data_IF_573118184249
#
_entry.id   IF_573118184249
#
_cell.length_a   1.000
_cell.length_b   1.000
_cell.length_c   1.000
_cell.angle_alpha   90.00
_cell.angle_beta   90.00
_cell.angle_gamma   90.00
#
_symmetry.space_group_name_H-M   'P 1'
#
loop_
_entity.id
_entity.type
_entity.pdbx_description
1 polymer ?
#
# COMPACT_ATOMS: atom_id res chain seq x y z
N UNK A 1 12.11 -30.00 -32.95
CA UNK A 1 12.33 -28.60 -33.60
C UNK A 1 11.80 -27.87 -34.18
N UNK A 2 11.66 -27.34 -33.67
CA UNK A 2 11.66 -25.58 -34.59
C UNK A 2 9.74 -25.67 -34.91
N UNK A 3 8.99 -24.64 -34.37
CA UNK A 3 8.70 -23.33 -34.63
C UNK A 3 8.68 -22.60 -35.75
N UNK A 4 7.98 -21.42 -36.19
CA UNK A 4 7.69 -20.47 -37.10
C UNK A 4 6.51 -20.78 -38.16
N UNK A 5 5.34 -20.21 -39.07
CA UNK A 5 5.58 -18.33 -38.40
C UNK A 5 4.51 -17.98 -39.55
N UNK A 6 3.45 -17.11 -38.89
CA UNK A 6 2.87 -15.53 -39.73
C UNK A 6 1.92 -16.29 -41.06
N UNK A 7 1.25 -15.46 -40.93
CA UNK A 7 0.28 -14.46 -40.68
C UNK A 7 -0.87 -13.86 -41.69
N UNK A 8 -1.64 -13.69 -41.24
CA UNK A 8 -2.50 -12.35 -41.46
C UNK A 8 -4.43 -12.41 -41.94
N UNK A 9 -5.48 -11.73 -41.50
CA UNK A 9 -6.45 -11.14 -42.05
C UNK A 9 -7.70 -12.27 -41.46
N UNK A 10 -8.74 -11.15 -40.88
CA UNK A 10 -9.34 -9.95 -40.56
C UNK A 10 -10.06 -9.92 -39.31
N UNK A 11 -10.22 -9.06 -38.76
CA UNK A 11 -11.49 -9.17 -37.65
C UNK A 11 -11.48 -7.59 -36.83
N UNK A 12 -12.63 -6.99 -37.04
CA UNK A 12 -12.83 -5.59 -36.89
C UNK A 12 -12.16 -4.73 -35.17
N UNK A 13 -11.66 -3.64 -35.62
CA UNK A 13 -11.38 -2.39 -35.23
C UNK A 13 -12.31 -2.16 -34.05
N UNK A 14 -12.77 -2.62 -32.67
CA UNK A 14 -13.11 -1.82 -31.83
C UNK A 14 -12.21 -0.99 -31.21
N UNK A 15 -12.13 0.24 -31.47
CA UNK A 15 -11.67 1.18 -30.68
C UNK A 15 -11.90 1.17 -28.63
N UNK A 16 -10.74 0.18 -28.66
CA UNK A 16 -10.68 0.31 -26.99
C UNK A 16 -10.10 1.81 -27.31
N UNK A 17 -10.20 2.60 -26.33
CA UNK A 17 -9.55 3.74 -25.75
C UNK A 17 -8.52 3.09 -24.65
N UNK A 18 -7.34 2.85 -25.64
CA UNK A 18 -6.06 2.38 -24.59
C UNK A 18 -5.50 3.89 -24.39
N UNK A 19 -5.76 4.66 -22.85
CA UNK A 19 -4.85 5.07 -22.34
C UNK A 19 -3.42 4.72 -21.99
N UNK A 20 -2.73 5.58 -23.39
CA UNK A 20 -2.00 5.79 -22.95
C UNK A 20 -0.32 4.90 -23.15
N UNK A 21 0.11 4.36 -24.57
CA UNK A 21 1.52 3.96 -24.32
C UNK A 21 2.19 4.73 -23.75
N UNK A 22 2.58 4.79 -22.43
CA UNK A 22 3.75 5.41 -21.54
C UNK A 22 4.26 4.25 -20.92
N UNK A 23 5.78 4.80 -20.66
CA UNK A 23 6.72 3.83 -19.95
C UNK A 23 6.15 2.86 -18.99
N UNK A 24 5.17 2.90 -18.03
CA UNK A 24 4.62 2.59 -16.79
C UNK A 24 3.21 2.05 -16.97
N UNK A 25 2.74 1.07 -17.86
CA UNK A 25 1.92 0.45 -17.74
C UNK A 25 1.34 -0.01 -15.84
N UNK A 26 -0.35 -0.31 -15.46
CA UNK A 26 -0.57 -0.40 -14.68
C UNK A 26 -0.17 0.50 -13.31
N UNK A 27 -0.03 1.76 -13.54
CA UNK A 27 0.44 2.55 -12.07
C UNK A 27 -0.99 2.32 -11.20
N UNK A 28 -2.54 2.21 -12.07
CA UNK A 28 -3.68 2.40 -11.23
C UNK A 28 -4.29 1.17 -11.73
N UNK A 29 -4.72 0.28 -10.87
CA UNK A 29 -5.62 -0.88 -10.80
C UNK A 29 -6.97 -0.63 -10.23
N UNK A 30 -7.41 -1.44 -10.72
CA UNK A 30 -9.01 -1.43 -10.08
C UNK A 30 -9.04 -3.07 -10.00
N UNK A 31 -10.19 -3.31 -9.16
CA UNK A 31 -10.88 -4.75 -9.05
C UNK A 31 -12.08 -4.71 -8.64
N UNK A 32 -12.96 -5.35 -9.59
CA UNK A 32 -14.44 -5.74 -9.08
C UNK A 32 -14.59 -6.74 -7.81
N UNK A 33 -13.40 -8.06 -8.07
CA UNK A 33 -13.29 -9.07 -6.89
C UNK A 33 -12.93 -8.50 -5.94
N UNK A 34 -12.09 -7.37 -5.83
CA UNK A 34 -11.45 -6.63 -4.42
C UNK A 34 -12.73 -5.98 -3.69
N UNK A 35 -13.20 -4.95 -4.84
CA UNK A 35 -14.35 -4.44 -4.37
C UNK A 35 -15.69 -4.96 -3.74
N UNK A 36 -16.01 -5.95 -4.36
CA UNK A 36 -17.02 -6.77 -3.95
C UNK A 36 -17.21 -7.81 -2.61
N UNK A 37 -15.57 -8.06 -1.97
CA UNK A 37 -15.35 -8.25 -0.80
C UNK A 37 -15.01 -7.68 0.17
N UNK A 38 -15.20 -6.30 -0.36
CA UNK A 38 -14.58 -4.97 0.57
C UNK A 38 -16.14 -4.28 1.11
N UNK A 39 -17.37 -4.63 0.24
CA UNK A 39 -18.98 -3.95 0.48
C UNK A 39 -18.95 -3.65 2.09
N UNK A 40 -18.33 -4.95 2.73
CA UNK A 40 -19.80 -5.19 4.07
C UNK A 40 -19.69 -3.98 4.99
N UNK A 41 -18.75 -3.31 5.21
CA UNK A 41 -18.14 -2.59 6.25
C UNK A 41 -19.35 -1.05 5.69
N UNK A 42 -20.00 -1.03 4.39
CA UNK A 42 -20.46 -0.16 3.67
C UNK A 42 -21.85 -0.91 2.92
N UNK A 43 -22.59 -1.42 3.79
CA UNK A 43 -23.64 -2.73 3.19
C UNK A 43 -24.67 -1.61 3.37
N UNK A 44 -24.84 -1.11 4.31
CA UNK A 44 -26.37 0.66 4.69
C UNK A 44 -26.50 1.46 3.59
N UNK A 45 -24.87 1.89 3.06
CA UNK A 45 -24.78 2.73 2.16
C UNK A 45 -25.10 2.43 1.04
N UNK A 46 -24.41 0.95 0.56
CA UNK A 46 -24.77 0.02 -0.47
C UNK A 46 -26.50 -0.19 -1.14
N UNK A 47 -26.98 -0.71 0.03
CA UNK A 47 -28.44 -0.89 0.73
C UNK A 47 -28.90 0.74 0.09
N UNK A 48 -29.29 1.45 0.65
CA UNK A 48 -29.71 2.55 -0.03
C UNK A 48 -29.22 3.23 -1.84
N UNK A 49 -28.32 2.80 -2.19
CA UNK A 49 -28.62 2.92 -3.47
C UNK A 49 -29.59 2.72 -4.03
N UNK A 50 -30.11 3.68 -4.89
CA UNK A 50 -31.06 3.59 -5.96
C UNK A 50 -31.08 2.30 -6.72
N UNK A 51 -29.99 1.87 -7.41
CA UNK A 51 -29.71 0.24 -7.96
C UNK A 51 -30.22 -0.72 -7.12
N UNK A 52 -29.65 -0.71 -5.73
CA UNK A 52 -30.43 -1.82 -4.62
C UNK A 52 -31.59 -1.27 -3.87
N UNK A 53 -32.39 -0.44 -3.87
CA UNK A 53 -33.59 -0.50 -3.23
C UNK A 53 -34.24 -0.78 -3.07
N UNK A 54 -34.94 -1.68 -4.85
CA UNK A 54 -35.60 -2.50 -4.73
C UNK A 54 -35.34 -3.74 -4.16
N UNK A 55 -33.70 -4.51 -4.12
CA UNK A 55 -33.73 -5.91 -4.08
C UNK A 55 -32.61 -5.93 -2.57
N UNK A 56 -31.51 -5.27 -2.34
CA UNK A 56 -30.83 -5.87 -1.55
C UNK A 56 -31.45 -4.87 -0.16
N UNK A 57 -31.44 -3.21 -0.18
CA UNK A 57 -32.53 -2.56 0.41
C UNK A 57 -33.81 -2.91 0.75
N UNK A 58 -34.28 -4.01 0.29
CA UNK A 58 -35.85 -4.72 1.14
C UNK A 58 -35.32 -5.85 1.76
N UNK A 59 -33.93 -6.12 1.79
CA UNK A 59 -33.19 -7.58 2.46
C UNK A 59 -33.04 -7.36 3.94
N UNK A 60 -33.47 -7.73 4.49
CA UNK A 60 -33.10 -7.12 5.36
C UNK A 60 -32.46 -8.24 6.60
N UNK A 61 -32.41 -9.54 6.21
CA UNK A 61 -31.63 -11.01 6.04
C UNK A 61 -30.10 -10.63 5.38
N UNK A 62 -29.84 -9.90 4.37
CA UNK A 62 -29.43 -9.24 3.54
C UNK A 62 -28.20 -8.68 4.65
N UNK A 63 -29.00 -7.22 5.68
CA UNK A 63 -28.63 -6.09 6.33
C UNK A 63 -27.71 -6.67 7.09
N UNK A 64 -28.32 -8.05 8.32
CA UNK A 64 -28.25 -8.38 9.64
C UNK A 64 -27.15 -9.26 9.25
N UNK A 65 -26.94 -9.92 8.25
CA UNK A 65 -25.79 -10.96 7.79
C UNK A 65 -24.54 -10.12 7.28
N UNK A 66 -25.00 -9.09 6.86
CA UNK A 66 -23.49 -8.18 6.15
C UNK A 66 -23.08 -7.67 7.31
N UNK A 67 -23.41 -6.96 8.80
CA UNK A 67 -23.45 -6.49 9.68
C UNK A 67 -22.34 -7.56 11.08
N UNK A 68 -23.35 -8.83 10.85
CA UNK A 68 -22.24 -9.78 11.23
C UNK A 68 -20.82 -10.07 10.64
N UNK A 69 -20.74 -9.93 9.61
CA UNK A 69 -19.65 -10.20 8.69
C UNK A 69 -18.86 -9.35 8.81
N UNK A 70 -19.04 -7.95 9.13
CA UNK A 70 -17.92 -7.30 9.05
C UNK A 70 -17.88 -6.76 10.44
N UNK A 71 -18.51 -7.05 11.59
CA UNK A 71 -18.02 -7.25 12.82
C UNK A 71 -17.29 -8.57 13.51
N UNK A 72 -16.81 -9.26 12.39
CA UNK A 72 -15.67 -10.59 12.46
C UNK A 72 -14.91 -10.58 11.96
N UNK A 73 -15.13 -10.15 10.57
CA UNK A 73 -14.08 -10.36 9.35
C UNK A 73 -13.68 -8.78 8.88
N UNK A 74 -12.36 -8.67 8.79
CA UNK A 74 -11.95 -7.31 8.01
C UNK A 74 -12.16 -7.38 6.39
N UNK A 75 -12.36 -6.59 5.21
CA UNK A 75 -11.81 -6.49 4.02
C UNK A 75 -10.51 -7.29 3.79
N UNK A 76 -9.26 -6.64 4.68
CA UNK A 76 -8.44 -7.54 3.99
C UNK A 76 -7.94 -8.79 3.91
N UNK A 77 -8.83 -9.75 5.27
CA UNK A 77 -8.94 -11.31 5.56
C UNK A 77 -9.88 -11.65 4.07
N UNK A 78 -11.19 -10.69 3.86
CA UNK A 78 -11.12 -12.00 2.83
C UNK A 78 -10.65 -11.78 1.67
N UNK A 79 -10.16 -10.89 1.04
CA UNK A 79 -9.02 -10.41 -0.22
C UNK A 79 -7.96 -11.10 -0.23
N UNK A 80 -7.66 -11.47 1.16
CA UNK A 80 -5.80 -12.23 1.57
C UNK A 80 -6.44 -14.16 0.92
N UNK A 81 -7.78 -14.27 1.23
CA UNK A 81 -7.93 -15.72 1.18
C UNK A 81 -8.55 -15.47 -0.14
N UNK A 82 -8.96 -14.81 -0.57
CA UNK A 82 -9.66 -14.87 -2.20
C UNK A 82 -8.16 -14.97 -3.49
N UNK A 83 -7.34 -13.89 -2.71
CA UNK A 83 -5.92 -14.00 -3.75
C UNK A 83 -4.93 -14.74 -3.99
N UNK A 84 -5.39 -16.07 -3.25
CA UNK A 84 -4.46 -17.78 -2.97
C UNK A 84 -5.44 -18.41 -3.92
N UNK A 85 -6.55 -18.01 -4.88
CA UNK A 85 -7.05 -18.59 -5.80
C UNK A 85 -6.27 -18.75 -6.95
N UNK A 86 -5.92 -17.55 -7.43
CA UNK A 86 -5.20 -17.32 -8.33
C UNK A 86 -6.97 -16.84 -9.40
N UNK A 87 -7.83 -16.41 -8.73
CA UNK A 87 -8.78 -16.31 -9.47
C UNK A 87 -8.98 -14.65 -10.18
N UNK A 88 -9.86 -14.69 -10.93
CA UNK A 88 -10.17 -12.97 -11.59
C UNK A 88 -10.25 -11.84 -10.97
N UNK A 89 -9.38 -11.12 -10.56
CA UNK A 89 -9.24 -9.91 -10.19
C UNK A 89 -10.58 -9.20 -10.42
N UNK A 90 -10.98 -8.97 -11.67
CA UNK A 90 -12.04 -8.45 -12.43
C UNK A 90 -13.20 -9.08 -12.88
N UNK A 91 -13.78 -10.09 -12.37
CA UNK A 91 -15.25 -11.32 -12.33
C UNK A 91 -15.47 -11.39 -10.94
N UNK A 92 -16.23 -10.61 -10.24
CA UNK A 92 -17.48 -10.78 -9.19
C UNK A 92 -17.86 -12.23 -8.88
N UNK A 93 -18.11 -13.07 -10.22
CA UNK A 93 -19.16 -14.39 -9.86
C UNK A 93 -18.17 -15.26 -9.68
N UNK A 94 -16.42 -15.33 -9.79
CA UNK A 94 -15.60 -16.01 -9.39
C UNK A 94 -15.74 -15.89 -7.79
N UNK A 95 -15.47 -14.73 -7.28
CA UNK A 95 -15.84 -14.59 -5.99
C UNK A 95 -16.57 -15.27 -5.31
N UNK A 96 -17.94 -15.45 -5.52
CA UNK A 96 -19.36 -15.80 -5.16
C UNK A 96 -18.58 -17.70 -4.99
N UNK A 97 -18.57 -18.11 -6.50
CA UNK A 97 -17.80 -19.86 -6.26
C UNK A 97 -17.16 -19.65 -5.51
N UNK A 98 -16.16 -19.15 -5.00
CA UNK A 98 -15.36 -19.91 -4.84
C UNK A 98 -15.14 -19.77 -3.03
N UNK A 99 -16.17 -18.47 -2.51
CA UNK A 99 -16.33 -18.96 -1.27
C UNK A 99 -17.57 -19.76 -1.01
N UNK A 100 -18.76 -20.17 -1.99
CA UNK A 100 -19.48 -20.47 -1.65
C UNK A 100 -18.70 -22.30 -1.46
N UNK A 101 -17.48 -22.32 -2.34
CA UNK A 101 -16.96 -24.23 -2.31
C UNK A 101 -15.96 -24.07 -1.25
N UNK A 102 -15.16 -23.25 -0.69
CA UNK A 102 -13.83 -23.05 -0.42
C UNK A 102 -13.70 -23.74 1.14
N UNK A 103 -12.40 -24.62 1.03
CA UNK A 103 -12.52 -25.59 2.13
C UNK A 103 -11.23 -25.15 2.81
N UNK A 104 -11.37 -24.84 4.37
CA UNK A 104 -9.81 -24.14 4.82
C UNK A 104 -9.55 -25.54 5.20
N UNK A 105 -9.37 -26.83 5.18
CA UNK A 105 -8.59 -27.62 4.81
C UNK A 105 -7.38 -27.98 4.14
N UNK A 106 -8.09 -27.17 2.91
CA UNK A 106 -7.09 -27.44 1.32
C UNK A 106 -5.96 -26.07 1.55
N UNK A 107 -6.29 -25.22 2.80
CA UNK A 107 -5.55 -23.89 2.19
C UNK A 107 -4.12 -24.36 3.17
N UNK A 108 -2.61 -23.75 2.25
CA UNK A 108 -1.63 -23.91 3.10
C UNK A 108 -1.58 -23.56 4.33
N UNK A 109 -0.49 -24.71 5.03
CA UNK A 109 -0.67 -24.37 6.56
C UNK A 109 0.14 -23.21 7.16
N UNK A 110 1.00 -22.50 6.31
CA UNK A 110 1.69 -21.33 6.77
C UNK A 110 0.56 -19.91 6.38
N UNK A 111 -0.92 -20.20 6.00
CA UNK A 111 -1.87 -19.39 5.83
C UNK A 111 -3.25 -19.52 7.15
N UNK A 112 -3.04 -20.87 7.60
CA UNK A 112 -4.21 -21.07 8.42
C UNK A 112 -3.80 -20.46 10.00
N UNK A 113 -4.79 -20.12 10.62
CA UNK A 113 -4.68 -19.00 11.46
C UNK A 113 -6.10 -18.32 12.59
N UNK A 114 -5.93 -17.43 13.06
CA UNK A 114 -6.93 -17.02 13.73
C UNK A 114 -8.40 -16.21 12.62
N UNK A 115 -7.66 -15.82 11.73
CA UNK A 115 -8.52 -14.91 10.76
C UNK A 115 -9.20 -16.15 10.01
N UNK A 116 -8.75 -17.49 9.77
CA UNK A 116 -9.24 -18.21 8.47
C UNK A 116 -10.69 -18.68 9.39
N UNK A 117 -9.93 -18.94 10.95
CA UNK A 117 -11.12 -19.41 11.70
C UNK A 117 -12.10 -18.55 11.39
N UNK A 118 -12.33 -16.93 11.55
CA UNK A 118 -13.33 -15.96 11.96
C UNK A 118 -13.78 -15.72 10.74
N UNK A 119 -13.01 -15.98 9.45
CA UNK A 119 -13.74 -16.27 8.03
C UNK A 119 -14.40 -17.57 7.80
N UNK A 120 -14.41 -18.71 8.44
CA UNK A 120 -15.39 -20.25 8.62
C UNK A 120 -16.54 -19.45 9.59
N UNK A 121 -16.26 -18.94 10.72
CA UNK A 121 -17.38 -18.86 11.61
C UNK A 121 -18.70 -18.18 10.89
N UNK A 122 -18.28 -17.67 9.95
CA UNK A 122 -19.21 -16.51 9.32
C UNK A 122 -19.51 -16.68 7.83
N UNK A 123 -19.16 -17.95 7.44
CA UNK A 123 -19.19 -18.68 6.10
C UNK A 123 -20.81 -18.76 5.70
N UNK A 124 -21.82 -19.02 6.12
CA UNK A 124 -23.01 -19.35 5.73
C UNK A 124 -23.62 -17.78 5.25
N UNK A 125 -23.14 -17.03 6.50
CA UNK A 125 -23.84 -15.80 6.00
C UNK A 125 -22.78 -14.88 4.96
N UNK A 126 -21.60 -14.94 4.44
CA UNK A 126 -20.76 -14.85 3.46
C UNK A 126 -21.01 -14.97 2.12
N UNK A 127 -21.20 -16.30 2.27
CA UNK A 127 -21.51 -17.27 1.14
C UNK A 127 -22.87 -16.57 0.76
N UNK A 128 -24.06 -16.44 2.00
CA UNK A 128 -25.80 -15.73 1.58
C UNK A 128 -25.63 -14.42 0.63
N UNK A 129 -24.81 -13.69 1.72
CA UNK A 129 -24.47 -12.43 1.04
C UNK A 129 -23.92 -11.99 -0.28
N UNK A 130 -22.99 -12.89 -0.40
CA UNK A 130 -22.27 -12.83 -1.78
C UNK A 130 -23.30 -13.10 -3.24
N UNK A 131 -23.97 -14.32 -2.63
CA UNK A 131 -24.79 -14.47 -3.66
C UNK A 131 -26.31 -13.56 -3.66
N UNK A 132 -26.43 -12.87 -2.67
CA UNK A 132 -27.50 -12.10 -2.89
C UNK A 132 -27.03 -10.86 -3.52
N UNK A 133 -25.63 -10.20 -3.33
CA UNK A 133 -24.96 -9.05 -4.11
C UNK A 133 -24.87 -9.17 -5.90
N UNK A 134 -24.38 -10.54 -5.95
CA UNK A 134 -24.11 -11.22 -7.60
C UNK A 134 -26.09 -11.35 -8.20
N UNK A 135 -26.78 -11.98 -7.84
CA UNK A 135 -28.32 -11.75 -7.95
C UNK A 135 -28.53 -10.51 -7.97
N UNK A 136 -28.56 -9.34 -7.10
CA UNK A 136 -29.30 -7.84 -7.30
C UNK A 136 -28.69 -7.42 -8.38
N UNK A 137 -27.64 -7.84 -9.23
CA UNK A 137 -26.55 -7.22 -10.42
C UNK A 137 -25.33 -6.38 -10.12
N UNK A 138 -24.62 -6.78 -8.63
CA UNK A 138 -23.23 -5.60 -8.50
C UNK A 138 -22.48 -5.82 -9.25
N UNK A 139 -22.29 -6.90 -10.04
CA UNK A 139 -21.50 -6.57 -11.57
C UNK A 139 -21.85 -5.77 -12.50
N UNK A 140 -22.71 -5.56 -12.63
CA UNK A 140 -23.40 -4.25 -13.64
C UNK A 140 -23.60 -2.89 -12.89
N UNK A 141 -23.93 -3.16 -11.60
CA UNK A 141 -23.86 -2.06 -10.65
C UNK A 141 -22.41 -1.55 -10.72
N UNK A 142 -21.05 -2.27 -10.50
CA UNK A 142 -19.88 -1.92 -10.63
C UNK A 142 -19.30 -1.42 -11.71
N UNK A 143 -19.34 -2.02 -13.29
CA UNK A 143 -19.56 -1.10 -14.37
C UNK A 143 -19.92 -0.29 -14.62
N UNK A 144 -21.10 0.53 -14.18
CA UNK A 144 -22.21 1.21 -14.19
C UNK A 144 -21.90 2.51 -13.52
N UNK A 145 -21.56 1.86 -12.10
CA UNK A 145 -21.74 3.19 -11.02
C UNK A 145 -20.27 3.36 -10.26
N UNK A 146 -19.58 2.19 -9.95
CA UNK A 146 -18.22 2.23 -9.07
C UNK A 146 -17.41 2.75 -10.36
N UNK A 147 -16.97 2.08 -11.13
CA UNK A 147 -15.69 2.10 -12.24
C UNK A 147 -15.80 3.25 -13.28
N UNK A 148 -17.22 4.43 -13.33
CA UNK A 148 -17.11 5.12 -14.13
C UNK A 148 -16.20 6.39 -13.31
N UNK A 149 -16.67 6.00 -11.63
CA UNK A 149 -16.55 7.38 -10.31
C UNK A 149 -14.76 6.81 -10.55
N UNK A 150 -14.11 5.20 -10.47
CA UNK A 150 -12.65 5.53 -10.26
C UNK A 150 -11.91 5.83 -11.49
N UNK A 151 -12.33 5.53 -12.64
CA UNK A 151 -11.77 5.75 -13.96
C UNK A 151 -11.67 7.51 -13.44
N UNK A 152 -12.76 8.15 -13.35
CA UNK A 152 -12.40 9.64 -13.36
C UNK A 152 -11.86 10.62 -12.32
N UNK A 153 -11.55 9.77 -11.27
CA UNK A 153 -11.01 10.01 -10.50
C UNK A 153 -9.17 10.10 -10.58
N UNK A 154 -8.87 9.03 -11.53
CA UNK A 154 -7.93 8.35 -12.15
C UNK A 154 -7.34 9.24 -12.81
N UNK A 155 -8.20 9.67 -13.81
CA UNK A 155 -8.07 10.48 -15.00
C UNK A 155 -7.36 12.32 -14.84
N UNK A 156 -8.28 12.37 -13.72
CA UNK A 156 -8.33 13.60 -12.71
C UNK A 156 -6.67 14.06 -12.16
N UNK A 157 -6.31 13.00 -11.68
CA UNK A 157 -4.89 12.89 -11.39
C UNK A 157 -3.98 12.96 -11.75
N UNK A 158 -3.42 14.55 -11.96
CA UNK A 158 -2.00 14.72 -12.77
C UNK A 158 -0.71 14.42 -12.08
N UNK A 159 0.35 13.51 -12.81
CA UNK A 159 1.21 13.00 -12.78
C UNK A 159 2.79 13.64 -13.27
N UNK A 160 3.18 14.41 -13.05
CA UNK A 160 4.24 15.21 -13.64
C UNK A 160 4.91 13.79 -14.62
N UNK A 161 5.47 14.00 -16.24
CA UNK A 161 5.87 12.89 -16.50
C UNK A 161 7.29 12.10 -15.85
N UNK A 162 8.32 12.89 -15.76
CA UNK A 162 9.34 12.83 -14.95
C UNK A 162 9.40 12.42 -13.61
N UNK A 163 8.41 12.23 -12.89
CA UNK A 163 8.24 12.15 -11.56
C UNK A 163 8.12 10.70 -11.18
N UNK A 164 7.78 9.83 -12.07
CA UNK A 164 7.87 8.12 -12.11
C UNK A 164 9.19 8.07 -12.31
N UNK A 165 9.68 8.29 -13.45
CA UNK A 165 11.31 8.00 -13.31
C UNK A 165 12.04 8.71 -12.60
N UNK A 166 12.05 9.58 -11.55
CA UNK A 166 12.76 10.38 -11.04
C UNK A 166 13.03 9.24 -9.70
N UNK A 167 11.48 8.53 -9.50
CA UNK A 167 11.11 7.74 -8.00
C UNK A 167 12.06 6.56 -8.45
N UNK A 168 11.92 5.75 -9.59
CA UNK A 168 12.03 4.46 -9.75
C UNK A 168 13.56 4.76 -9.99
N UNK A 169 14.11 5.56 -10.87
CA UNK A 169 15.45 5.92 -10.28
C UNK A 169 16.15 6.19 -8.71
N UNK A 170 15.62 6.35 -8.22
CA UNK A 170 15.93 6.59 -6.49
C UNK A 170 15.31 4.97 -5.97
N UNK A 171 14.99 4.41 -5.87
CA UNK A 171 14.60 3.15 -5.90
C UNK A 171 15.56 2.13 -6.06
N UNK A 172 16.01 2.50 -7.50
CA UNK A 172 17.23 1.46 -8.36
C UNK A 172 18.35 1.92 -7.67
N UNK A 173 18.51 3.19 -7.10
CA UNK A 173 19.34 3.38 -6.34
C UNK A 173 20.12 2.88 -5.13
N UNK A 174 19.24 2.71 -4.51
CA UNK A 174 18.54 2.01 -3.27
C UNK A 174 18.91 0.29 -3.17
N UNK A 175 18.37 -0.59 -4.32
CA UNK A 175 18.78 -1.77 -4.57
C UNK A 175 19.91 -1.68 -5.19
N UNK A 176 20.97 -0.85 -5.52
CA UNK A 176 22.24 -1.08 -5.17
C UNK A 176 23.31 -1.95 -6.28
N UNK A 177 21.89 -2.49 -7.27
CA UNK A 177 22.29 -3.61 -7.81
C UNK A 177 21.36 -5.15 -7.79
N UNK A 178 20.92 -5.04 -6.43
CA UNK A 178 20.18 -5.98 -6.01
C UNK A 178 19.15 -5.75 -6.80
N UNK A 179 18.19 -7.47 -7.28
CA UNK A 179 16.91 -7.40 -8.08
C UNK A 179 16.08 -6.96 -7.51
N UNK A 180 15.11 -5.77 -7.64
CA UNK A 180 13.89 -5.50 -7.54
C UNK A 180 12.64 -6.79 -7.57
N UNK A 181 12.02 -7.26 -7.43
CA UNK A 181 11.02 -7.82 -7.17
C UNK A 181 10.00 -7.71 -8.69
N UNK A 182 10.04 -8.51 -9.30
CA UNK A 182 9.59 -8.48 -10.58
C UNK A 182 8.29 -8.09 -10.81
N UNK A 183 7.86 -8.08 -9.74
CA UNK A 183 6.01 -7.46 -9.56
C UNK A 183 6.09 -5.77 -9.67
N UNK A 184 5.74 -5.28 -10.29
CA UNK A 184 5.37 -4.11 -10.61
C UNK A 184 4.56 -3.56 -9.05
N UNK A 185 4.20 -2.24 -9.34
CA UNK A 185 3.14 -1.31 -8.38
C UNK A 185 1.60 -2.49 -8.10
N UNK A 186 1.56 -3.18 -7.06
CA UNK A 186 0.61 -3.75 -6.44
C UNK A 186 -0.74 -2.82 -5.91
N UNK A 187 -1.21 -1.58 -6.69
CA UNK A 187 -1.98 -0.94 -5.81
C UNK A 187 -3.25 -0.74 -6.80
N UNK A 188 -4.14 -1.54 -5.80
CA UNK A 188 -5.55 -1.27 -6.27
C UNK A 188 -6.55 0.01 -5.35
N UNK A 189 -7.04 0.68 -6.54
CA UNK A 189 -8.08 1.02 -6.06
C UNK A 189 -9.42 0.90 -6.23
N UNK A 190 -9.71 0.86 -5.17
CA UNK A 190 -11.45 0.12 -4.93
C UNK A 190 -12.42 1.48 -4.19
N UNK A 191 -14.28 0.84 -4.99
CA UNK A 191 -14.94 2.19 -4.70
C UNK A 191 -15.08 2.10 -3.65
N UNK A 192 -15.48 0.80 -2.87
CA UNK A 192 -16.52 1.07 -2.04
C UNK A 192 -15.58 0.57 -0.41
N UNK A 193 -14.66 1.17 -0.30
CA UNK A 193 -13.56 1.37 0.68
C UNK A 193 -13.29 3.01 1.31
N UNK A 194 -13.46 3.01 2.64
CA UNK A 194 -13.23 3.98 3.43
C UNK A 194 -12.02 3.65 3.84
N UNK A 195 -11.03 2.71 3.96
CA UNK A 195 -9.74 3.11 4.69
C UNK A 195 -8.93 2.11 3.80
N UNK A 196 -7.33 1.99 3.94
CA UNK A 196 -6.31 1.61 2.64
C UNK A 196 -6.22 0.26 3.91
N UNK A 197 -5.74 -0.63 2.83
CA UNK A 197 -5.12 -1.76 3.48
C UNK A 197 -4.51 -3.05 3.09
N UNK A 198 -2.95 -3.20 3.24
CA UNK A 198 -2.21 -4.21 2.37
C UNK A 198 -2.85 -5.50 2.61
N UNK A 199 -2.33 -6.46 1.73
CA UNK A 199 -2.74 -8.16 1.77
C UNK A 199 -1.54 -8.53 2.04
N UNK A 200 -1.40 -9.81 2.16
CA UNK A 200 -0.08 -11.30 2.58
C UNK A 200 0.57 -11.05 1.22
N UNK A 201 0.34 -10.76 -0.07
CA UNK A 201 0.92 -10.51 -1.07
C UNK A 201 1.67 -9.02 -1.30
N UNK A 202 1.64 -8.30 -0.49
CA UNK A 202 2.28 -6.62 -0.64
C UNK A 202 1.66 -5.90 -1.51
N UNK A 203 -0.06 -6.62 -2.33
CA UNK A 203 -1.36 -5.61 -3.04
C UNK A 203 -0.86 -4.86 -1.83
N UNK A 204 -1.63 -3.34 -2.25
CA UNK A 204 -2.07 -2.61 -1.61
C UNK A 204 -3.37 -2.19 -1.88
N UNK A 205 -4.56 -2.10 -1.33
CA UNK A 205 -5.72 -1.87 -1.60
C UNK A 205 -6.31 -0.23 -1.44
N UNK A 206 -6.33 0.43 -2.03
CA UNK A 206 -6.31 1.79 -1.35
C UNK A 206 -7.67 2.91 -1.86
N UNK A 207 -8.48 3.56 -1.06
CA UNK A 207 -9.50 4.98 -1.24
C UNK A 207 -9.34 5.75 -2.41
N UNK A 208 -10.59 6.00 -3.51
CA UNK A 208 -9.79 6.89 -4.44
C UNK A 208 -10.11 8.21 -3.90
N UNK A 209 -9.98 8.25 -2.37
CA UNK A 209 -9.94 10.06 -1.85
C UNK A 209 -8.21 10.23 -2.06
N UNK A 210 -7.46 9.10 -2.19
CA UNK A 210 -6.13 9.27 -2.05
C UNK A 210 -5.78 10.36 -3.12
N UNK A 211 -6.33 10.17 -3.91
CA UNK A 211 -6.13 10.94 -5.87
C UNK A 211 -6.84 11.95 -5.75
N UNK A 212 -7.78 12.03 -4.49
CA UNK A 212 -8.29 13.69 -4.23
C UNK A 212 -7.17 14.70 -3.99
N UNK A 213 -6.98 15.45 -4.92
CA UNK A 213 -5.86 16.84 -4.30
C UNK A 213 -6.60 17.64 -2.94
N UNK A 214 -7.73 17.61 -2.59
CA UNK A 214 -8.16 18.64 -1.36
C UNK A 214 -8.11 17.37 -0.26
N UNK A 215 -8.44 15.86 -0.40
CA UNK A 215 -8.44 15.37 0.73
C UNK A 215 -6.56 15.04 0.82
N UNK A 216 -5.47 14.92 -0.35
CA UNK A 216 -4.11 15.12 0.01
C UNK A 216 -3.80 16.51 0.71
N UNK A 217 -4.05 17.33 0.54
CA UNK A 217 -3.90 18.61 1.25
C UNK A 217 -4.63 18.89 2.50
N UNK A 218 -5.71 18.42 2.91
CA UNK A 218 -6.75 17.99 4.49
C UNK A 218 -5.53 17.04 5.31
N UNK A 219 -5.39 15.53 4.61
CA UNK A 219 -4.71 14.60 5.36
C UNK A 219 -2.91 14.37 5.33
N UNK A 220 -2.28 15.14 4.54
CA UNK A 220 -0.95 15.17 3.73
C UNK A 220 -0.36 13.90 3.60
N UNK A 221 -1.69 13.27 3.14
CA UNK A 221 -1.25 11.94 2.56
C UNK A 221 -2.05 11.73 0.82
N UNK A 222 -0.91 11.46 -0.25
CA UNK A 222 -1.18 11.42 -1.57
C UNK A 222 -1.05 10.09 -2.20
N UNK A 223 -1.95 9.42 -3.17
CA UNK A 223 -1.34 8.48 -3.60
C UNK A 223 0.27 8.69 -4.47
N UNK A 224 0.88 9.56 -4.64
CA UNK A 224 2.03 9.34 -4.57
C UNK A 224 3.42 9.13 -3.65
N UNK A 225 2.69 9.57 -2.14
CA UNK A 225 3.59 8.80 -1.08
C UNK A 225 3.12 7.48 -1.03
N UNK A 226 2.02 6.90 -1.38
CA UNK A 226 1.80 5.51 -0.87
C UNK A 226 2.63 4.56 -1.70
N UNK A 227 2.24 5.14 -3.66
CA UNK A 227 3.29 4.36 -4.48
C UNK A 227 4.36 4.66 -4.45
N UNK A 228 5.49 5.93 -3.46
CA UNK A 228 6.88 5.79 -3.35
C UNK A 228 7.45 4.44 -2.42
N UNK A 229 6.23 4.79 -1.07
CA UNK A 229 6.07 3.58 0.15
C UNK A 229 6.09 1.94 -0.29
N UNK A 230 4.93 1.83 -1.23
CA UNK A 230 4.88 0.07 -1.61
C UNK A 230 5.82 -0.28 -2.16
N UNK A 231 6.59 0.51 -3.24
CA UNK A 231 7.48 0.27 -3.90
C UNK A 231 8.87 0.66 -3.44
N UNK A 232 9.01 0.49 -2.01
CA UNK A 232 10.12 0.60 -1.40
C UNK A 232 10.26 -0.90 -0.79
N UNK A 233 9.29 -1.49 -0.49
CA UNK A 233 9.09 -2.61 -0.09
C UNK A 233 9.77 -3.51 -0.86
N UNK A 234 9.63 -3.60 -2.45
CA UNK A 234 10.49 -4.38 -3.02
C UNK A 234 11.81 -5.03 -3.02
N UNK A 235 12.39 -3.51 -2.12
CA UNK A 235 13.99 -3.52 -1.89
C UNK A 235 14.21 -5.31 -0.78
N UNK A 236 15.07 -5.57 -1.41
CA UNK A 236 15.30 -7.00 -0.86
C UNK A 236 16.18 -7.05 0.55
N UNK A 237 15.25 -7.34 1.46
CA UNK A 237 15.99 -7.47 3.11
C UNK A 237 16.39 -8.72 3.46
N UNK A 238 17.29 -9.26 3.76
CA UNK A 238 18.04 -9.82 4.02
C UNK A 238 17.85 -10.90 5.74
N UNK A 239 17.81 -11.86 5.74
CA UNK A 239 17.54 -12.81 7.21
C UNK A 239 18.67 -12.56 8.06
N UNK A 240 19.87 -11.97 7.86
CA UNK A 240 20.78 -11.50 8.62
C UNK A 240 20.04 -10.05 9.79
N UNK A 241 19.74 -8.98 8.32
CA UNK A 241 19.02 -8.38 8.67
C UNK A 241 17.64 -8.13 9.88
N UNK A 242 16.87 -9.07 9.41
CA UNK A 242 15.89 -9.22 10.09
C UNK A 242 16.34 -9.83 11.49
N UNK A 243 17.11 -10.59 11.63
CA UNK A 243 17.79 -11.34 13.56
C UNK A 243 18.45 -10.34 14.31
N UNK A 244 19.22 -9.34 13.32
CA UNK A 244 19.31 -8.04 13.89
C UNK A 244 18.42 -7.36 14.44
N UNK A 245 17.55 -7.19 13.78
CA UNK A 245 16.02 -6.21 14.25
C UNK A 245 15.69 -7.33 15.58
N UNK A 246 15.89 -8.46 15.23
CA UNK A 246 14.69 -9.35 16.33
C UNK A 246 15.71 -9.37 18.07
N UNK A 247 17.57 -9.28 16.94
CA UNK A 247 17.74 -8.93 18.37
C UNK A 247 17.62 -7.43 19.42
N UNK A 248 17.48 -6.80 18.34
CA UNK A 248 17.49 -5.41 18.75
C UNK A 248 15.79 -5.23 19.82
N UNK A 249 15.20 -5.78 19.06
CA UNK A 249 13.66 -6.00 20.05
C UNK A 249 13.42 -6.98 21.59
N UNK A 250 14.74 -7.86 21.58
CA UNK A 250 14.25 -9.03 22.86
C UNK A 250 15.72 -7.83 23.54
N UNK A 251 16.50 -7.01 23.69
CA UNK A 251 17.53 -6.63 24.65
C UNK A 251 17.37 -4.99 23.95
N UNK A 252 16.84 -4.12 23.97
CA UNK A 252 16.40 -2.99 23.76
C UNK A 252 14.85 -2.34 24.73
N UNK A 253 14.64 -2.02 25.71
CA UNK A 253 13.20 -1.79 26.45
C UNK A 253 12.93 -0.54 25.10
N UNK A 254 13.35 0.17 25.14
CA UNK A 254 12.69 1.73 24.52
C UNK A 254 12.34 0.94 22.63
N UNK A 255 12.57 0.29 22.43
CA UNK A 255 13.00 -0.26 21.07
C UNK A 255 11.54 -1.04 21.31
N UNK A 256 11.67 -2.25 21.92
CA UNK A 256 10.30 -3.34 21.74
C UNK A 256 9.21 -2.29 22.33
N UNK A 257 9.04 -1.17 23.21
CA UNK A 257 8.32 -0.56 23.75
C UNK A 257 7.03 -0.20 22.24
N UNK A 258 7.84 0.70 21.41
CA UNK A 258 7.58 1.33 20.49
C UNK A 258 6.67 0.02 19.15
N UNK A 259 7.78 -0.88 18.96
CA UNK A 259 7.38 -1.85 18.65
C UNK A 259 6.59 -2.31 18.60
N UNK A 260 5.97 -3.29 19.77
CA UNK A 260 4.92 -3.41 20.60
C UNK A 260 3.73 -2.37 20.00
N UNK A 261 3.58 -1.49 20.11
CA UNK A 261 3.01 -0.70 19.18
C UNK A 261 2.84 -0.31 18.23
N UNK A 262 3.68 -0.06 17.39
CA UNK A 262 3.84 -0.38 16.13
C UNK A 262 3.15 -1.47 15.32
N UNK A 263 3.53 -2.34 15.73
CA UNK A 263 2.64 -3.92 15.65
C UNK A 263 1.06 -4.11 15.99
N UNK A 264 0.64 -3.03 16.96
CA UNK A 264 -0.71 -3.01 17.06
C UNK A 264 -1.56 -2.59 16.32
N UNK A 265 -0.87 -1.62 15.35
CA UNK A 265 -1.33 -0.90 14.33
C UNK A 265 -1.11 -1.36 13.12
N UNK A 266 -0.66 -2.94 13.02
CA UNK A 266 -0.08 -3.51 11.94
C UNK A 266 1.01 -3.36 11.09
N UNK A 267 1.64 -2.28 11.61
CA UNK A 267 3.12 -1.46 11.21
C UNK A 267 4.17 -1.34 11.77
N UNK A 268 4.64 -2.86 12.02
CA UNK A 268 5.65 -3.37 13.10
C UNK A 268 6.62 -4.00 12.04
N UNK A 269 7.92 -4.27 12.71
CA UNK A 269 8.77 -4.82 11.74
C UNK A 269 9.87 -3.88 10.91
N UNK A 270 10.12 -4.54 9.62
CA UNK A 270 11.17 -4.16 8.73
C UNK A 270 10.04 -2.46 8.30
N UNK A 271 8.81 -2.33 8.59
CA UNK A 271 8.50 -0.95 8.45
C UNK A 271 8.88 0.23 8.66
N UNK A 272 9.88 0.53 9.82
CA UNK A 272 10.48 1.50 9.92
C UNK A 272 11.52 2.26 8.97
N UNK A 273 12.02 0.70 8.25
CA UNK A 273 12.90 1.00 7.26
C UNK A 273 12.42 1.70 6.22
N UNK A 274 11.29 1.03 5.43
CA UNK A 274 10.50 1.79 4.57
C UNK A 274 10.32 2.93 4.81
N UNK A 275 9.62 3.03 6.20
CA UNK A 275 9.11 4.98 6.36
C UNK A 275 10.58 5.62 6.00
N UNK A 276 11.55 5.47 7.04
CA UNK A 276 13.07 5.74 6.49
C UNK A 276 13.13 6.52 5.49
N UNK A 277 13.26 5.16 4.42
CA UNK A 277 13.91 5.56 2.61
C UNK A 277 12.43 6.72 2.02
N UNK A 278 11.27 6.10 2.33
CA UNK A 278 10.60 6.59 1.24
C UNK A 278 9.99 8.31 1.92
N UNK A 279 10.30 8.85 3.73
CA UNK A 279 10.45 10.06 4.03
C UNK A 279 12.31 10.21 2.67
N UNK A 280 13.24 9.88 3.10
CA UNK A 280 14.30 10.20 1.93
C UNK A 280 13.95 10.59 1.12
N UNK A 281 13.72 9.53 0.32
CA UNK A 281 12.91 9.93 -1.60
C UNK A 281 12.15 10.97 -1.85
N UNK A 282 11.23 10.92 -0.72
CA UNK A 282 10.49 12.15 -1.07
C UNK A 282 10.84 13.47 -0.83
N UNK A 283 12.01 13.58 0.53
CA UNK A 283 12.44 14.75 0.15
C UNK A 283 13.72 15.09 -0.30
N UNK A 284 14.12 14.07 -1.26
CA UNK A 284 15.12 14.28 -2.37
C UNK A 284 14.49 14.39 -3.76
N UNK A 285 13.51 14.16 -3.99
CA UNK A 285 12.73 14.82 -4.79
C UNK A 285 11.75 15.83 -4.70
N UNK A 286 12.17 16.80 -3.69
CA UNK A 286 11.57 17.57 -3.50
C UNK A 286 9.67 17.76 -3.26
N UNK A 287 9.58 16.65 -2.75
CA UNK A 287 7.71 16.67 -2.87
C UNK A 287 7.21 17.11 -1.27
N UNK A 288 8.33 17.17 -0.46
CA UNK A 288 8.35 17.17 0.65
C UNK A 288 9.49 17.28 1.39
N UNK A 289 9.36 19.03 2.04
CA UNK A 289 10.30 19.03 2.97
C UNK A 289 10.54 18.75 4.46
N UNK A 290 11.72 19.34 5.32
CA UNK A 290 12.36 18.98 6.30
C UNK A 290 11.35 18.91 7.54
N UNK A 291 10.61 20.62 7.56
CA UNK A 291 9.36 20.01 8.56
C UNK A 291 8.11 18.68 8.66
N UNK A 292 7.80 18.85 7.18
CA UNK A 292 6.94 17.84 6.75
C UNK A 292 7.92 16.37 7.12
N UNK A 293 8.90 16.03 7.28
CA UNK A 293 9.65 14.73 7.38
C UNK A 293 9.46 14.63 9.05
N UNK A 294 9.64 15.63 9.89
CA UNK A 294 9.74 15.85 11.11
C UNK A 294 8.38 15.53 11.42
N UNK A 295 7.72 16.26 10.90
CA UNK A 295 5.93 16.26 11.53
C UNK A 295 5.49 14.73 11.19
N UNK A 296 6.23 14.10 10.56
CA UNK A 296 5.44 12.34 10.18
C UNK A 296 6.36 11.42 10.77
N UNK A 297 7.75 11.66 11.33
CA UNK A 297 7.95 11.00 12.36
C UNK A 297 7.32 11.17 13.93
N UNK A 298 7.04 12.41 13.76
CA UNK A 298 5.90 12.33 15.05
C UNK A 298 4.46 11.96 15.34
N UNK A 299 3.93 12.49 14.30
CA UNK A 299 2.58 11.90 14.02
C UNK A 299 1.95 10.47 13.34
N UNK A 300 2.74 10.16 12.83
CA UNK A 300 2.54 8.42 12.13
C UNK A 300 2.75 7.55 12.75
N UNK A 301 1.66 6.92 12.84
CA UNK A 301 1.72 6.00 13.94
C UNK A 301 2.06 6.52 15.25
N UNK A 302 1.28 7.37 15.93
CA UNK A 302 1.98 8.25 17.28
C UNK A 302 3.24 8.00 17.69
N UNK A 303 3.90 7.69 16.10
CA UNK A 303 5.30 8.25 16.25
C UNK A 303 6.39 6.88 16.85
N UNK A 304 5.58 5.98 16.68
CA UNK A 304 5.63 4.30 17.00
C UNK A 304 7.19 4.13 16.12
N UNK A 305 7.43 4.42 15.28
CA UNK A 305 8.61 3.67 14.33
C UNK A 305 9.75 4.88 14.64
N UNK A 306 10.59 4.49 16.03
CA UNK A 306 12.37 5.16 16.39
C UNK A 306 13.42 4.80 16.02
N UNK A 307 13.10 3.49 15.35
CA UNK A 307 14.33 3.33 14.03
C UNK A 307 14.04 4.27 12.89
N UNK A 308 13.35 4.87 12.69
CA UNK A 308 12.87 5.60 11.11
C UNK A 308 13.73 6.81 11.07
N UNK A 309 13.40 7.90 12.33
CA UNK A 309 14.67 8.70 11.84
C UNK A 309 15.96 8.65 12.32
N UNK A 310 16.05 7.58 12.78
CA UNK A 310 17.92 7.02 13.06
C UNK A 310 18.07 6.83 11.85
N UNK A 311 17.69 5.83 10.76
CA UNK A 311 17.77 5.21 9.85
C UNK A 311 18.15 6.77 8.70
N UNK A 312 17.07 7.30 8.74
CA UNK A 312 16.91 8.16 7.92
C UNK A 312 17.81 9.60 7.77
N UNK A 313 18.69 9.72 9.27
CA UNK A 313 19.66 10.65 8.91
C UNK A 313 20.89 10.05 8.41
N UNK A 314 21.10 8.91 8.42
CA UNK A 314 22.39 7.98 8.34
C UNK A 314 22.48 7.69 6.77
N UNK A 315 20.72 7.69 6.19
CA UNK A 315 20.45 7.35 4.55
C UNK A 315 21.50 8.39 3.75
N UNK A 316 21.76 9.11 3.84
CA UNK A 316 23.35 10.26 2.86
C UNK A 316 24.47 9.21 2.86
N UNK A 317 24.72 8.21 3.89
CA UNK A 317 26.10 7.77 3.91
C UNK A 317 25.87 6.50 3.34
N UNK A 318 24.78 6.11 2.76
CA UNK A 318 24.87 5.12 1.67
C UNK A 318 25.78 4.98 0.61
N UNK A 319 26.55 4.16 0.14
CA UNK A 319 27.79 3.98 -0.52
C UNK A 319 27.32 4.23 -2.09
N UNK A 320 27.97 4.83 -3.29
CA UNK A 320 27.61 3.76 -4.37
C UNK A 320 27.65 2.69 -4.75
N UNK A 321 26.44 1.93 -5.25
CA UNK A 321 26.48 0.98 -5.85
C UNK A 321 25.97 -0.24 -4.47
N UNK A 322 26.03 0.45 -3.25
CA UNK A 322 25.64 -0.63 -1.74
C UNK A 322 23.90 -0.74 -1.60
N UNK A 323 23.67 -1.88 -1.69
CA UNK A 323 22.23 -1.86 -1.35
C UNK A 323 21.70 -1.90 -0.03
N UNK A 324 20.44 -1.07 -0.13
CA UNK A 324 19.41 -0.61 1.03
C UNK A 324 19.84 -1.48 2.39
N UNK A 325 19.68 -2.77 2.33
CA UNK A 325 20.13 -3.86 3.07
C UNK A 325 21.54 -3.55 3.63
N UNK A 326 22.20 -4.11 2.66
CA UNK A 326 23.84 -3.64 3.20
C UNK A 326 24.16 -2.83 4.05
N UNK A 327 23.83 -1.29 3.58
CA UNK A 327 23.82 -0.04 4.59
C UNK A 327 22.91 -0.12 6.21
N UNK A 328 21.64 -0.85 5.49
CA UNK A 328 21.18 -1.00 7.15
C UNK A 328 22.17 -2.11 7.59
N UNK A 329 23.02 -3.24 7.49
CA UNK A 329 23.23 -4.04 8.19
C UNK A 329 25.01 -3.21 8.91
N UNK A 330 24.96 -2.60 8.04
CA UNK A 330 26.29 -1.85 8.34
C UNK A 330 26.30 -0.78 9.00
N UNK A 331 25.04 -0.22 9.39
CA UNK A 331 24.37 0.96 10.42
C UNK A 331 24.08 0.09 11.68
N UNK A 332 23.89 -1.02 11.36
CA UNK A 332 23.32 -1.79 12.90
C UNK A 332 24.77 -2.37 13.26
N UNK A 333 25.46 -2.50 12.97
CA UNK A 333 27.27 -3.08 13.18
C UNK A 333 28.02 -1.84 13.99
N UNK A 334 27.56 -0.75 13.12
CA UNK A 334 28.37 0.17 13.43
C UNK A 334 28.05 1.43 14.85
N UNK A 335 25.98 1.51 14.37
CA UNK A 335 25.49 2.40 15.15
C UNK A 335 24.46 2.04 15.91
N UNK A 336 23.78 1.57 15.45
CA UNK A 336 22.33 1.12 16.31
C UNK A 336 22.96 -0.51 17.28
N UNK A 337 22.90 0.10 18.77
CA UNK A 337 23.13 -0.56 19.59
C UNK A 337 21.79 -1.36 20.75
N UNK A 338 21.61 -2.12 21.27
CA UNK A 338 20.49 -2.40 22.50
C UNK A 338 21.09 -1.74 23.42
N UNK A 339 20.05 -0.96 24.13
CA UNK A 339 20.42 -0.09 25.47
C UNK A 339 20.94 1.55 24.69
N UNK A 340 20.60 1.99 23.88
CA UNK A 340 20.84 3.09 23.24
C UNK A 340 19.82 3.75 22.43
N UNK A 341 19.03 3.08 21.58
CA UNK A 341 18.28 3.38 20.85
C UNK A 341 17.68 4.56 21.03
N UNK A 342 16.84 4.64 22.63
CA UNK A 342 16.01 6.09 23.10
C UNK A 342 17.31 7.56 22.67
N UNK A 343 18.03 7.41 23.04
CA UNK A 343 19.42 8.32 22.77
C UNK A 343 19.57 8.50 21.36
N UNK A 344 19.52 7.52 20.68
CA UNK A 344 20.06 8.06 19.44
C UNK A 344 19.05 8.53 18.50
N UNK A 345 17.46 7.82 18.72
CA UNK A 345 15.62 8.48 18.19
C UNK A 345 16.01 10.05 18.85
N UNK A 346 16.79 10.74 20.47
CA UNK A 346 16.29 11.94 20.37
C UNK A 346 17.40 12.36 19.37
N UNK A 347 18.57 11.99 19.53
CA UNK A 347 19.47 12.67 19.04
C UNK A 347 19.11 13.08 17.20
N UNK A 348 18.79 12.08 16.54
CA UNK A 348 18.22 12.11 14.82
C UNK A 348 16.91 13.14 15.11
N UNK A 349 15.71 13.06 16.17
CA UNK A 349 14.64 13.85 15.74
C UNK A 349 15.27 15.73 16.35
N UNK A 350 15.91 15.68 17.13
CA UNK A 350 16.69 16.94 17.42
C UNK A 350 17.28 17.28 16.07
N UNK A 351 17.69 16.72 15.74
CA UNK A 351 19.30 17.00 14.57
C UNK A 351 17.54 17.09 12.91
N UNK A 352 16.85 16.58 13.04
CA UNK A 352 15.82 16.86 12.17
C UNK A 352 14.78 18.30 12.65
N UNK A 353 15.14 19.14 14.28
CA UNK A 353 14.73 20.00 13.96
C UNK A 353 15.33 21.06 13.92
N UNK A 354 16.79 20.74 14.19
CA UNK A 354 17.60 21.73 14.44
C UNK A 354 17.90 22.68 12.74
N UNK A 355 17.58 21.71 11.76
CA UNK A 355 17.26 22.26 10.49
C UNK A 355 17.00 23.07 9.95
N UNK A 356 15.87 23.27 10.60
CA UNK A 356 14.84 25.01 10.69
C UNK A 356 15.71 26.03 10.36
N UNK A 357 17.41 26.20 10.94
CA UNK A 357 18.26 27.58 10.54
C UNK A 357 19.07 27.44 9.31
N UNK A 358 19.26 26.30 8.22
CA UNK A 358 20.69 26.30 7.32
C UNK A 358 20.34 25.86 6.47
N UNK A 359 19.84 25.75 5.09
CA UNK A 359 19.81 25.94 4.16
C UNK A 359 19.04 26.89 2.95
N UNK A 360 20.26 27.70 2.21
CA UNK A 360 19.69 28.74 1.51
C UNK A 360 18.86 27.61 0.73
N UNK A 361 17.89 27.82 -0.37
CA UNK A 361 17.55 27.37 -1.12
C UNK A 361 18.36 27.59 -2.33
N UNK A 362 18.32 26.94 -3.54
CA UNK A 362 19.32 26.94 -4.86
C UNK A 362 18.81 28.68 -5.21
N UNK A 363 17.74 29.20 -5.43
CA UNK A 363 17.37 30.83 -5.56
C UNK A 363 17.84 31.54 -5.40
N UNK A 364 18.57 31.55 -3.58
CA UNK A 364 19.01 32.58 -3.18
C UNK A 364 20.39 32.42 -3.76
N UNK A 365 21.30 31.98 -4.06
CA UNK A 365 22.43 31.17 -4.63
C UNK A 365 22.82 32.24 -5.85
N UNK A 366 21.38 32.14 -7.12
CA UNK A 366 21.27 33.24 -7.75
C UNK A 366 21.41 34.77 -7.93
N UNK A 367 20.67 35.40 -6.64
CA UNK A 367 21.00 36.46 -6.44
C UNK A 367 22.17 37.14 -5.95
N UNK A 368 23.05 36.52 -5.59
CA UNK A 368 24.80 36.48 -5.17
C UNK A 368 25.37 37.05 -5.98
N UNK A 369 25.37 36.53 -7.19
CA UNK A 369 26.41 36.01 -8.23
C UNK A 369 26.04 36.69 -9.51
N UNK A 370 24.75 37.86 -9.00
CA UNK A 370 24.78 39.43 -10.03
C UNK A 370 24.03 40.72 -9.35
N UNK A 371 25.04 41.11 -8.99
CA UNK A 371 25.51 42.35 -9.09
C UNK A 371 26.78 42.92 -8.65
N UNK A 372 27.37 43.81 -9.92
CA UNK A 372 28.85 44.33 -9.85
C UNK A 372 29.55 45.03 -8.92
#
# INVERSE_FOLDING_TARGET
MLLSLLLAALLPMTASAQSGEGEFPDLFNTSAAYDILAVFPQADKLAEDPFFSGTLGADTLFLDRAHRIDSVVRPSQLCNLYSLSGGSKDDPEQVVEFFASFDPESLPQKVRGAWIDEICSVRDELSYCLQRLAQAGYAQYWQEQVRPCLNNAIEQYRIAPEQLGAIHQEITRLAGGQPLDATGSRIYILGNIDNAFALLDETFCCTPLLLDPETARQYRIDFMQVYIHENLHRLSLSGELLDMLQTLYDNDDFYRTHEDRARAYGEGGNEAFVVAAERYVSRRLGRIDDKQVLDEFLVYCDGTHVLAPIVYRYLPDLRDGESFDGFLRRLFDRRIRPGKVESQYRRAMKKLAGTRKSEPTAAETRSRTQNP
#
